data_IF_349380402201
#
_entry.id   IF_349380402201
#
_cell.length_a   1.000
_cell.length_b   1.000
_cell.length_c   1.000
_cell.angle_alpha   90.00
_cell.angle_beta   90.00
_cell.angle_gamma   90.00
#
_symmetry.space_group_name_H-M   'P 1'
#
loop_
_entity.id
_entity.type
_entity.pdbx_description
1 polymer ?
#
# COMPACT_ATOMS: atom_id res chain seq x y z
N UNK A 1 17.95 17.29 16.14
CA UNK A 1 16.35 17.45 16.50
C UNK A 1 15.73 18.52 16.32
N UNK A 2 16.31 19.93 16.55
CA UNK A 2 15.39 20.87 16.43
C UNK A 2 14.98 20.99 14.78
N UNK A 3 15.89 20.60 13.74
CA UNK A 3 15.56 20.58 12.47
C UNK A 3 14.56 19.44 12.11
N UNK A 4 14.38 18.16 12.69
CA UNK A 4 13.11 17.45 12.73
C UNK A 4 11.85 17.96 12.87
N UNK A 5 11.75 18.81 14.03
CA UNK A 5 10.51 19.70 14.73
C UNK A 5 10.38 20.82 13.75
N UNK A 6 11.09 21.54 13.45
CA UNK A 6 10.68 22.16 12.27
C UNK A 6 10.12 22.21 10.78
N UNK A 7 10.52 20.55 9.95
CA UNK A 7 10.27 19.94 8.75
C UNK A 7 9.05 19.54 9.28
N UNK A 8 8.42 18.87 10.22
CA UNK A 8 6.77 18.67 10.66
C UNK A 8 6.04 19.13 9.68
N UNK A 9 5.42 20.61 10.35
CA UNK A 9 4.73 21.15 10.08
C UNK A 9 4.83 21.70 8.69
N UNK A 10 6.01 21.51 7.71
CA UNK A 10 6.37 22.20 6.66
C UNK A 10 5.74 20.84 5.81
N UNK A 11 6.42 19.34 5.82
CA UNK A 11 5.57 18.03 5.37
C UNK A 11 4.22 18.35 5.74
N UNK A 12 3.91 18.44 6.72
CA UNK A 12 2.14 18.42 6.84
C UNK A 12 1.57 19.07 5.55
N UNK A 13 1.54 20.80 5.51
CA UNK A 13 1.25 21.36 4.61
C UNK A 13 1.93 21.02 2.97
N UNK A 14 2.73 20.08 2.66
CA UNK A 14 3.43 19.76 1.48
C UNK A 14 2.27 18.72 1.08
N UNK A 15 2.20 17.75 2.26
CA UNK A 15 1.20 16.60 2.15
C UNK A 15 -0.53 17.08 1.88
N UNK A 16 -0.83 18.03 2.43
CA UNK A 16 -1.92 18.57 2.01
C UNK A 16 -1.80 18.86 0.28
N UNK A 17 -0.81 19.83 -0.12
CA UNK A 17 -0.81 20.12 -1.10
C UNK A 17 -0.41 18.99 -2.33
N UNK A 18 -0.08 18.22 -1.85
CA UNK A 18 -0.43 16.63 -2.75
C UNK A 18 -1.30 16.48 -2.62
N UNK A 19 -2.39 15.68 -1.63
CA UNK A 19 -3.63 15.02 -1.38
C UNK A 19 -4.22 16.13 -2.51
N UNK A 20 -4.58 17.37 -2.28
CA UNK A 20 -5.77 18.26 -2.98
C UNK A 20 -4.85 18.06 -4.75
N UNK A 21 -3.56 17.49 -4.71
CA UNK A 21 -3.75 17.73 -6.76
C UNK A 21 -3.72 16.35 -7.12
N UNK A 22 -3.40 14.76 -6.10
CA UNK A 22 -3.35 13.68 -6.46
C UNK A 22 -4.83 13.15 -6.57
N UNK A 23 -5.57 13.77 -5.36
CA UNK A 23 -6.88 12.83 -5.02
C UNK A 23 -8.10 12.94 -5.88
N UNK A 24 -8.30 14.50 -5.74
CA UNK A 24 -9.45 14.65 -6.71
C UNK A 24 -9.55 13.92 -8.31
N UNK A 25 -8.88 14.23 -8.85
CA UNK A 25 -8.43 13.83 -10.05
C UNK A 25 -8.25 12.36 -10.54
N UNK A 26 -7.69 11.53 -9.25
CA UNK A 26 -7.64 10.11 -9.28
C UNK A 26 -8.86 9.34 -8.69
N UNK A 27 -9.11 9.80 -7.76
CA UNK A 27 -10.07 8.98 -6.91
C UNK A 27 -11.84 9.62 -7.36
N UNK A 28 -11.77 10.37 -7.52
CA UNK A 28 -13.22 11.59 -7.36
C UNK A 28 -13.67 11.79 -6.04
N UNK A 29 -14.80 12.00 -5.74
CA UNK A 29 -15.28 12.87 -4.71
C UNK A 29 -15.97 11.52 -4.13
N UNK A 30 -15.12 11.03 -2.91
CA UNK A 30 -15.64 9.90 -1.79
C UNK A 30 -16.34 10.25 -0.82
N UNK A 31 -16.94 9.41 -0.12
CA UNK A 31 -16.98 9.88 2.08
C UNK A 31 -15.98 9.98 2.34
N UNK A 32 -16.66 11.55 3.10
CA UNK A 32 -15.92 12.24 3.96
C UNK A 32 -14.82 11.38 4.62
N UNK A 33 -15.42 10.90 5.13
CA UNK A 33 -14.78 9.72 6.22
C UNK A 33 -12.92 9.24 5.45
N UNK A 34 -13.33 8.57 4.30
CA UNK A 34 -12.33 8.35 3.56
C UNK A 34 -11.71 9.43 2.92
N UNK A 35 -11.54 10.34 2.36
CA UNK A 35 -10.93 11.71 2.33
C UNK A 35 -9.99 11.76 3.16
N UNK A 36 -10.57 11.98 4.22
CA UNK A 36 -9.59 12.10 5.60
C UNK A 36 -9.05 11.24 6.02
N UNK A 37 -9.02 9.92 5.70
CA UNK A 37 -8.36 8.84 6.30
C UNK A 37 -7.12 9.05 4.96
N UNK A 38 -7.46 9.04 3.62
CA UNK A 38 -6.22 9.00 2.97
C UNK A 38 -5.24 10.34 3.17
N UNK A 39 -6.04 11.67 3.62
CA UNK A 39 -5.62 12.75 3.50
C UNK A 39 -4.11 12.13 4.82
N UNK A 40 -4.91 12.27 5.42
CA UNK A 40 -3.34 11.28 6.69
C UNK A 40 -2.64 10.64 6.54
N UNK A 41 -3.21 9.23 5.83
CA UNK A 41 -1.98 8.59 5.06
C UNK A 41 -0.91 9.11 4.32
N UNK A 42 -1.50 10.44 3.27
CA UNK A 42 0.06 11.17 3.01
C UNK A 42 0.56 11.68 3.28
N UNK A 43 -0.16 12.72 4.78
CA UNK A 43 0.59 13.23 5.58
C UNK A 43 2.03 12.68 6.14
N UNK A 44 1.15 11.17 6.78
CA UNK A 44 2.01 10.55 7.52
C UNK A 44 3.10 9.69 6.27
N UNK A 45 3.12 9.38 5.34
CA UNK A 45 3.98 9.23 4.05
C UNK A 45 4.94 10.52 4.71
N UNK A 46 4.83 11.77 4.20
CA UNK A 46 5.47 12.85 4.18
C UNK A 46 6.63 13.37 5.53
N UNK A 47 5.63 12.93 6.48
CA UNK A 47 6.76 12.51 7.93
C UNK A 47 7.51 12.11 7.70
N UNK A 48 7.18 10.61 7.04
CA UNK A 48 7.84 9.18 7.58
C UNK A 48 9.23 9.84 6.42
N UNK A 49 8.67 10.41 5.08
CA UNK A 49 10.28 10.14 4.23
C UNK A 49 11.08 11.62 4.99
N UNK A 50 10.67 12.64 5.42
CA UNK A 50 11.28 13.71 6.32
C UNK A 50 12.31 12.85 7.41
N UNK A 51 11.66 11.81 8.06
CA UNK A 51 12.12 11.35 9.09
C UNK A 51 13.25 10.23 8.76
N UNK A 52 13.15 9.62 8.02
CA UNK A 52 13.56 8.71 7.07
C UNK A 52 15.13 9.34 6.66
N UNK A 53 15.32 10.25 6.18
CA UNK A 53 15.99 11.18 5.11
C UNK A 53 16.91 11.18 6.94
N UNK A 54 16.72 12.22 7.42
CA UNK A 54 17.18 12.57 8.77
C UNK A 54 17.99 11.19 9.45
N UNK A 55 17.45 10.14 9.40
CA UNK A 55 18.14 8.72 9.64
C UNK A 55 19.34 8.39 9.44
N UNK A 56 19.29 8.62 8.00
CA UNK A 56 19.89 8.26 7.18
C UNK A 56 21.42 9.01 7.15
N UNK A 57 20.89 10.61 6.43
CA UNK A 57 22.31 11.67 7.33
C UNK A 57 22.87 11.71 8.34
N UNK A 58 22.22 11.47 9.50
CA UNK A 58 22.82 11.61 10.64
C UNK A 58 23.92 10.21 10.63
N UNK A 59 23.86 8.69 9.74
CA UNK A 59 24.68 8.00 10.01
C UNK A 59 25.98 8.20 8.72
N UNK A 60 25.58 9.09 7.66
CA UNK A 60 26.60 8.63 6.91
C UNK A 60 27.33 10.29 6.60
N UNK A 61 28.43 10.28 5.92
CA UNK A 61 29.33 11.19 6.04
C UNK A 61 28.90 12.25 5.02
N UNK A 62 28.70 11.82 4.00
CA UNK A 62 28.08 12.53 2.73
C UNK A 62 26.80 12.43 2.10
N UNK A 63 25.88 13.22 1.83
CA UNK A 63 24.59 14.05 2.11
C UNK A 63 24.53 12.21 -0.09
N UNK A 64 25.31 12.48 -0.80
CA UNK A 64 25.37 10.94 -2.00
C UNK A 64 25.44 9.73 -1.59
N UNK A 65 26.17 9.50 -0.66
CA UNK A 65 26.02 7.90 -0.09
C UNK A 65 24.69 7.86 0.72
N UNK A 66 24.52 8.94 1.46
CA UNK A 66 22.91 8.79 2.38
C UNK A 66 21.84 8.45 1.20
N UNK A 67 21.43 9.64 -0.07
CA UNK A 67 20.82 8.89 -0.94
C UNK A 67 21.11 7.75 -1.52
N UNK A 68 21.86 7.05 -1.94
CA UNK A 68 22.26 5.89 -2.06
C UNK A 68 21.50 4.80 -1.23
N UNK A 69 21.77 5.02 -0.37
CA UNK A 69 21.37 3.82 1.02
C UNK A 69 19.87 4.33 1.16
N UNK A 70 19.11 5.22 1.14
CA UNK A 70 17.66 5.76 1.04
C UNK A 70 17.10 5.22 0.14
N UNK A 71 17.92 5.34 -1.51
CA UNK A 71 16.95 4.47 -2.46
C UNK A 71 16.66 3.31 -1.94
N UNK A 72 18.27 2.28 -1.60
CA UNK A 72 18.35 0.57 -1.39
C UNK A 72 16.96 0.33 -1.07
N UNK A 73 16.85 1.05 0.45
CA UNK A 73 16.42 0.64 1.68
C UNK A 73 14.52 0.65 1.31
N UNK A 74 14.53 2.11 0.46
CA UNK A 74 13.31 2.03 0.39
C UNK A 74 12.88 1.24 -0.55
N UNK A 75 13.77 0.85 -2.03
CA UNK A 75 13.90 -0.32 -2.72
C UNK A 75 12.84 -1.66 -2.07
N UNK A 76 13.88 -1.70 -1.01
CA UNK A 76 14.02 -3.48 -0.42
C UNK A 76 12.70 -3.27 0.04
N UNK A 77 11.71 -2.06 0.88
CA UNK A 77 10.81 -2.09 1.72
C UNK A 77 9.31 -2.32 0.56
N UNK A 78 9.59 -1.54 -0.53
CA UNK A 78 9.04 -1.64 -1.52
C UNK A 78 8.33 -3.09 -1.93
N UNK A 79 9.61 -3.73 -2.75
CA UNK A 79 9.74 -4.74 -3.22
C UNK A 79 9.14 -6.11 -2.31
N UNK A 80 9.53 -5.78 -0.64
CA UNK A 80 9.13 -6.42 -0.18
C UNK A 80 7.32 -6.28 0.70
N UNK A 81 7.32 -5.52 -0.14
CA UNK A 81 5.40 -4.90 0.41
C UNK A 81 4.51 -5.37 0.09
N UNK A 82 4.53 -6.97 -0.23
CA UNK A 82 3.46 -7.65 -0.07
C UNK A 82 2.74 -7.46 -1.97
N UNK A 83 2.97 -5.89 -2.36
CA UNK A 83 2.32 -5.71 -3.39
C UNK A 83 2.64 -6.06 -5.02
N UNK A 84 3.97 -6.17 -5.02
CA UNK A 84 4.34 -6.83 -6.02
C UNK A 84 4.41 -8.31 -6.21
N UNK A 85 4.20 -8.99 -5.14
CA UNK A 85 4.76 -10.07 -5.18
C UNK A 85 3.93 -10.26 -3.67
N UNK A 86 2.74 -11.25 -3.60
CA UNK A 86 1.97 -12.01 -2.12
C UNK A 86 2.94 -12.54 -1.47
N UNK A 87 2.68 -12.33 -0.16
CA UNK A 87 3.38 -13.25 1.10
C UNK A 87 3.72 -14.80 0.82
N UNK A 88 2.75 -15.20 -0.01
CA UNK A 88 2.80 -16.61 -0.64
C UNK A 88 3.45 -17.10 -1.52
N UNK A 89 3.79 -15.89 -2.17
CA UNK A 89 4.74 -16.34 -3.38
C UNK A 89 6.32 -16.26 -2.84
N UNK A 90 6.53 -15.51 -1.96
CA UNK A 90 7.70 -15.27 -1.48
C UNK A 90 8.33 -16.03 -0.42
N UNK A 91 9.86 -16.93 -0.59
CA UNK A 91 10.22 -17.84 0.10
C UNK A 91 10.18 -17.74 1.18
N UNK A 92 10.33 -18.84 2.19
CA UNK A 92 10.11 -18.53 3.71
C UNK A 92 11.16 -18.08 4.53
N UNK A 93 12.35 -17.73 4.07
CA UNK A 93 12.88 -16.73 4.63
C UNK A 93 12.91 -15.24 4.32
N UNK A 94 12.15 -15.15 3.46
CA UNK A 94 11.91 -13.54 2.84
C UNK A 94 11.27 -13.14 3.79
N UNK A 95 10.09 -13.84 4.40
CA UNK A 95 8.70 -13.50 5.09
C UNK A 95 8.78 -12.59 5.89
N UNK A 96 10.39 -12.51 7.02
CA UNK A 96 10.47 -11.41 8.13
C UNK A 96 10.25 -10.37 7.35
N UNK A 97 11.07 -9.93 5.59
CA UNK A 97 10.87 -9.06 5.09
C UNK A 97 9.78 -7.87 5.00
N UNK A 98 8.82 -8.77 4.76
CA UNK A 98 7.13 -8.63 4.68
C UNK A 98 6.52 -7.66 5.81
N UNK A 99 7.15 -8.33 7.21
CA UNK A 99 6.86 -7.58 8.40
C UNK A 99 7.54 -6.97 8.47
N UNK A 100 8.78 -6.56 8.65
CA UNK A 100 9.45 -5.34 8.88
C UNK A 100 8.94 -4.31 7.76
N UNK A 101 9.15 -3.93 6.66
CA UNK A 101 8.56 -2.99 5.32
C UNK A 101 7.70 -2.59 5.72
N UNK A 102 7.86 -1.21 6.15
CA UNK A 102 7.12 -0.37 6.78
C UNK A 102 5.74 0.20 5.65
N UNK A 103 6.29 -0.32 4.30
CA UNK A 103 5.52 -0.09 2.93
C UNK A 103 3.82 -1.08 3.08
N UNK A 104 4.19 -2.21 3.49
CA UNK A 104 3.28 -3.17 3.60
C UNK A 104 2.09 -2.79 4.53
N UNK A 105 2.52 -1.75 5.51
CA UNK A 105 1.44 -1.22 6.78
C UNK A 105 0.62 0.07 5.48
N UNK A 106 1.40 1.09 5.33
CA UNK A 106 0.95 2.26 4.54
C UNK A 106 0.27 1.97 3.46
N UNK A 107 1.16 0.99 2.18
CA UNK A 107 0.42 0.53 1.20
C UNK A 107 -1.19 0.09 1.93
N UNK A 108 -1.22 -1.44 2.58
CA UNK A 108 -1.85 -1.66 2.83
C UNK A 108 -3.23 -0.90 3.40
N UNK A 109 -2.72 0.24 4.24
CA UNK A 109 -3.99 0.98 4.78
C UNK A 109 -4.43 1.88 3.62
N UNK A 110 -3.77 2.66 2.96
CA UNK A 110 -4.13 3.70 2.10
C UNK A 110 -5.04 3.04 0.81
N UNK A 111 -4.53 1.77 0.23
CA UNK A 111 -5.05 1.14 -0.96
C UNK A 111 -6.55 0.24 -0.33
N UNK A 112 -6.50 -0.69 0.95
CA UNK A 112 -7.90 -0.80 1.29
C UNK A 112 -8.87 0.51 1.59
N UNK A 113 -8.27 1.77 1.79
CA UNK A 113 -8.76 2.92 2.25
C UNK A 113 -9.48 3.32 0.57
N UNK A 114 -8.61 3.36 0.43
CA UNK A 114 -9.29 3.81 -1.33
C UNK A 114 -9.88 3.68 -2.17
N UNK A 115 -10.18 1.94 -2.13
CA UNK A 115 -10.79 1.27 -2.82
C UNK A 115 -11.81 0.10 -2.45
N UNK A 116 -12.09 0.59 -1.16
CA UNK A 116 -13.29 -0.24 -0.19
C UNK A 116 -14.39 -0.14 -0.69
N UNK A 117 -15.24 -1.21 -1.29
CA UNK A 117 -16.61 -1.28 -1.68
C UNK A 117 -16.78 -0.66 -2.94
N UNK A 118 -15.19 -0.77 -3.72
CA UNK A 118 -15.64 0.06 -5.46
C UNK A 118 -16.08 -1.53 -6.03
N UNK A 119 -17.32 -1.58 -6.94
CA UNK A 119 -17.31 -2.30 -7.65
C UNK A 119 -16.81 -2.75 -8.74
N UNK A 120 -16.06 -3.46 -9.23
CA UNK A 120 -15.30 -4.18 -10.58
C UNK A 120 -16.17 -4.50 -11.56
N UNK A 121 -15.95 -3.98 -12.64
CA UNK A 121 -16.75 -4.25 -14.14
C UNK A 121 -15.41 -4.94 -15.09
N UNK A 122 -15.11 -6.16 -15.17
CA UNK A 122 -14.31 -6.98 -15.80
C UNK A 122 -14.14 -6.41 -17.46
N UNK A 123 -13.15 -6.38 -17.60
CA UNK A 123 -13.12 -5.92 -19.51
C UNK A 123 -12.80 -7.45 -20.24
N UNK A 124 -13.11 -7.91 -21.33
CA UNK A 124 -13.43 -8.64 -22.24
C UNK A 124 -12.40 -9.63 -21.83
N UNK A 125 -10.94 -9.12 -21.67
CA UNK A 125 -9.64 -9.86 -21.56
C UNK A 125 -9.56 -10.20 -20.04
N UNK A 126 -9.93 -9.63 -19.16
CA UNK A 126 -10.41 -9.81 -17.73
C UNK A 126 -11.48 -11.16 -17.02
N UNK A 127 -12.42 -11.34 -18.31
CA UNK A 127 -13.29 -12.24 -17.96
C UNK A 127 -12.82 -13.62 -18.82
N UNK A 128 -13.38 -14.86 -18.18
CA UNK A 128 -13.32 -15.89 -18.39
C UNK A 128 -14.07 -16.40 -18.76
N UNK A 129 -13.66 -16.59 -20.69
CA UNK A 129 -15.16 -16.86 -21.85
C UNK A 129 -15.13 -18.18 -22.30
N UNK A 130 -16.16 -19.35 -21.81
CA UNK A 130 -16.66 -20.28 -21.92
C UNK A 130 -17.45 -20.53 -22.68
N UNK A 131 -18.14 -21.47 -23.52
CA UNK A 131 -19.39 -22.27 -23.63
C UNK A 131 -20.24 -23.25 -22.67
N UNK A 132 -21.52 -22.84 -22.64
CA UNK A 132 -22.23 -23.82 -21.72
C UNK A 132 -22.68 -24.97 -22.17
N UNK A 133 -22.40 -26.14 -22.28
CA UNK A 133 -22.84 -27.60 -22.41
C UNK A 133 -24.31 -27.52 -22.70
N UNK A 134 -24.74 -28.18 -23.72
CA UNK A 134 -26.49 -28.61 -24.37
C UNK A 134 -27.13 -27.29 -24.31
N UNK A 135 -26.52 -26.14 -25.32
CA UNK A 135 -27.55 -25.16 -25.41
C UNK A 135 -28.11 -24.19 -24.24
N UNK A 136 -27.94 -24.32 -23.08
CA UNK A 136 -28.27 -23.40 -22.01
C UNK A 136 -27.86 -22.20 -22.46
N UNK A 137 -28.94 -21.78 -21.18
CA UNK A 137 -28.20 -20.32 -21.44
C UNK A 137 -26.99 -19.98 -20.27
N UNK A 138 -26.19 -19.29 -20.40
CA UNK A 138 -25.19 -19.15 -19.43
C UNK A 138 -25.36 -18.98 -17.70
N UNK A 139 -26.85 -18.45 -17.99
CA UNK A 139 -27.58 -18.22 -16.48
C UNK A 139 -27.58 -19.01 -16.03
N UNK A 140 -28.64 -20.15 -16.63
CA UNK A 140 -28.87 -21.31 -16.14
C UNK A 140 -27.58 -22.45 -15.85
N UNK A 141 -27.04 -22.33 -16.66
CA UNK A 141 -25.81 -23.22 -16.39
C UNK A 141 -24.35 -22.83 -15.31
N UNK A 142 -24.78 -21.70 -15.41
CA UNK A 142 -23.96 -20.73 -13.66
C UNK A 142 -24.79 -20.61 -12.73
N UNK A 143 -25.53 -20.73 -12.75
CA UNK A 143 -26.51 -20.31 -11.38
C UNK A 143 -25.75 -21.18 -10.29
N UNK A 144 -25.95 -23.05 -10.40
CA UNK A 144 -25.49 -23.30 -8.91
C UNK A 144 -24.04 -23.01 -8.71
N UNK A 145 -22.96 -22.41 -9.60
CA UNK A 145 -22.21 -21.85 -9.19
C UNK A 145 -21.83 -20.44 -8.35
N UNK A 146 -22.62 -19.67 -8.98
CA UNK A 146 -22.67 -18.39 -8.24
C UNK A 146 -23.59 -18.38 -6.90
N UNK A 147 -24.02 -19.27 -6.66
CA UNK A 147 -24.37 -19.61 -5.20
C UNK A 147 -23.07 -19.50 -4.48
N UNK A 148 -22.18 -20.31 -4.63
CA UNK A 148 -21.02 -20.47 -3.99
C UNK A 148 -19.45 -19.76 -4.38
N UNK A 149 -19.58 -19.58 -5.41
CA UNK A 149 -18.19 -18.58 -6.15
C UNK A 149 -18.71 -17.14 -5.96
N UNK A 150 -18.10 -16.22 -5.72
CA UNK A 150 -17.96 -14.43 -5.61
C UNK A 150 -17.45 -14.37 -7.58
N UNK A 151 -18.51 -13.64 -7.99
CA UNK A 151 -18.32 -13.06 -9.04
C UNK A 151 -19.66 -12.23 -9.69
N UNK A 152 -19.58 -11.78 -11.30
CA UNK A 152 -20.82 -11.35 -11.91
C UNK A 152 -20.31 -11.96 -13.25
N UNK A 153 -21.93 -12.50 -13.23
CA UNK A 153 -21.90 -12.69 -14.86
C UNK A 153 -22.49 -11.42 -15.91
N UNK A 154 -21.58 -11.33 -16.71
CA UNK A 154 -22.05 -9.89 -17.55
C UNK A 154 -23.27 -10.33 -18.89
N UNK A 155 -22.97 -11.37 -19.26
CA UNK A 155 -23.67 -12.00 -20.09
C UNK A 155 -25.13 -13.30 -20.35
N UNK A 156 -25.98 -13.04 -19.08
CA UNK A 156 -26.97 -13.97 -18.66
C UNK A 156 -28.01 -14.49 -19.60
N UNK A 157 -28.04 -14.24 -20.88
CA UNK A 157 -28.99 -14.65 -21.63
C UNK A 157 -28.52 -15.11 -23.12
N UNK A 158 -27.03 -15.19 -22.94
CA UNK A 158 -26.20 -15.59 -24.48
C UNK A 158 -26.07 -17.01 -24.08
N UNK A 159 -26.38 -18.14 -25.29
CA UNK A 159 -26.02 -18.87 -25.22
C UNK A 159 -24.83 -19.93 -26.13
N UNK A 160 -23.65 -18.92 -26.22
CA UNK A 160 -22.00 -19.04 -26.37
C UNK A 160 -21.46 -17.95 -25.58
N UNK A 161 -20.18 -18.26 -25.47
CA UNK A 161 -19.51 -16.83 -24.83
C UNK A 161 -19.76 -16.01 -23.30
N UNK A 162 -19.95 -17.33 -22.92
CA UNK A 162 -20.27 -16.74 -21.37
C UNK A 162 -19.09 -16.35 -21.09
N UNK A 163 -19.02 -14.54 -20.59
CA UNK A 163 -18.24 -13.77 -19.97
C UNK A 163 -18.78 -14.06 -18.27
N UNK A 164 -17.56 -14.27 -17.51
CA UNK A 164 -17.35 -14.69 -16.27
C UNK A 164 -16.38 -14.31 -15.52
N UNK A 165 -16.68 -12.37 -14.39
CA UNK A 165 -15.85 -12.31 -13.98
C UNK A 165 -15.75 -13.07 -12.92
N UNK A 166 -14.50 -13.60 -12.13
CA UNK A 166 -14.21 -13.94 -11.07
C UNK A 166 -14.07 -12.91 -9.83
N UNK A 167 -14.38 -11.56 -9.81
CA UNK A 167 -14.58 -10.60 -9.22
C UNK A 167 -15.46 -9.78 -8.83
N UNK A 168 -16.15 -9.86 -7.82
CA UNK A 168 -17.26 -8.43 -7.76
C UNK A 168 -16.98 -7.15 -7.36
N UNK A 169 -15.60 -7.01 -6.74
CA UNK A 169 -15.69 -5.78 -5.60
C UNK A 169 -14.15 -5.77 -5.35
N UNK A 170 -13.44 -5.00 -5.74
CA UNK A 170 -12.06 -4.53 -5.09
C UNK A 170 -11.52 -5.17 -3.95
N UNK A 171 -12.90 -5.12 -2.94
CA UNK A 171 -12.06 -5.91 -1.24
C UNK A 171 -11.62 -7.50 -1.71
N UNK A 172 -12.05 -8.17 -2.57
CA UNK A 172 -12.26 -9.83 -2.65
C UNK A 172 -10.60 -9.48 -3.68
N UNK A 173 -10.71 -8.59 -4.68
CA UNK A 173 -8.99 -8.40 -5.08
C UNK A 173 -8.09 -8.33 -4.38
N UNK A 174 -8.29 -7.30 -3.52
CA UNK A 174 -7.49 -7.00 -2.37
C UNK A 174 -6.96 -7.77 -1.10
N UNK A 175 -7.68 -9.17 -0.80
CA UNK A 175 -7.66 -9.98 -0.05
C UNK A 175 -6.90 -11.21 -0.82
N UNK A 176 -6.34 -11.21 -1.73
CA UNK A 176 -5.37 -11.59 -2.08
C UNK A 176 -4.19 -11.26 -1.99
N UNK A 177 -4.00 -10.12 -1.96
CA UNK A 177 -2.85 -9.27 -1.37
C UNK A 177 -2.61 -9.70 0.01
N UNK A 178 -3.66 -9.86 0.90
CA UNK A 178 -3.45 -10.11 2.19
C UNK A 178 -4.03 -8.54 2.75
N UNK A 179 -4.45 -7.75 2.07
CA UNK A 179 -4.95 -6.33 2.30
C UNK A 179 -6.70 -6.14 2.70
N UNK A 180 -6.69 -5.88 3.99
CA UNK A 180 -8.02 -5.49 4.37
C UNK A 180 -8.58 -4.57 5.03
N UNK A 181 -9.67 -3.65 4.53
CA UNK A 181 -10.37 -2.58 5.22
C UNK A 181 -10.21 -3.25 6.97
N UNK A 182 -10.74 -3.78 6.99
CA UNK A 182 -10.64 -4.17 8.83
C UNK A 182 -9.53 -3.45 9.70
N UNK A 183 -8.57 -3.18 9.07
CA UNK A 183 -6.71 -3.30 9.06
C UNK A 183 -5.95 -2.25 9.35
N UNK A 184 -7.01 -1.24 8.42
CA UNK A 184 -6.81 0.45 8.09
C UNK A 184 -6.03 1.30 9.44
N UNK A 185 -7.22 1.32 10.43
CA UNK A 185 -6.39 1.77 11.74
C UNK A 185 -5.27 1.20 12.06
N UNK A 186 -5.24 0.18 12.60
CA UNK A 186 -4.35 -0.85 12.98
C UNK A 186 -2.75 -0.11 12.32
N UNK A 187 -2.80 -0.66 10.70
CA UNK A 187 -1.54 -0.57 9.55
C UNK A 187 -0.99 1.41 9.59
N UNK A 188 -2.12 2.01 10.30
CA UNK A 188 -1.77 3.50 10.58
C UNK A 188 -1.49 3.82 12.00
N UNK A 189 -1.52 3.08 12.79
CA UNK A 189 -0.79 3.02 13.94
C UNK A 189 0.90 2.36 13.84
N UNK A 190 0.60 1.07 13.06
CA UNK A 190 2.47 1.17 13.10
C UNK A 190 2.89 1.49 12.22
N UNK A 191 2.66 2.65 11.01
CA UNK A 191 3.38 3.14 10.49
C UNK A 191 3.55 4.32 11.25
N UNK A 192 3.31 4.63 11.82
CA UNK A 192 3.63 6.09 13.03
C UNK A 192 4.55 5.38 14.07
N UNK A 193 5.02 4.17 14.47
CA UNK A 193 5.74 3.39 15.48
C UNK A 193 7.34 3.39 14.54
N UNK A 194 6.96 2.96 13.29
CA UNK A 194 8.87 3.39 12.24
C UNK A 194 8.93 4.80 11.91
N UNK A 195 7.82 6.10 11.92
CA UNK A 195 8.74 7.35 12.41
C UNK A 195 9.35 7.74 13.65
N UNK A 196 8.82 7.29 14.91
CA UNK A 196 9.20 7.47 15.86
C UNK A 196 10.45 6.43 15.72
N UNK A 197 10.67 5.15 15.58
CA UNK A 197 11.40 4.66 15.38
C UNK A 197 12.97 5.49 13.96
N UNK A 198 12.52 6.12 13.17
CA UNK A 198 13.55 7.05 12.61
C UNK A 198 13.82 8.27 13.27
N UNK A 199 13.35 8.64 14.42
CA UNK A 199 13.71 9.80 14.95
C UNK A 199 14.78 9.30 16.00
N UNK A 200 13.63 8.01 16.90
CA UNK A 200 14.89 7.73 17.72
C UNK A 200 16.53 7.35 17.06
N UNK A 201 16.51 6.39 16.36
CA UNK A 201 17.55 6.29 15.82
C UNK A 201 18.40 7.34 14.57
N UNK A 202 17.51 8.19 14.07
CA UNK A 202 18.46 9.70 13.85
C UNK A 202 19.37 9.90 14.84
N UNK A 203 18.80 10.63 16.34
CA UNK A 203 19.85 10.95 17.62
C UNK A 203 20.47 9.81 17.68
N UNK A 204 19.94 8.44 17.88
CA UNK A 204 21.36 7.67 17.94
C UNK A 204 22.33 7.81 17.16
N UNK A 205 22.69 7.74 15.44
CA UNK A 205 23.32 7.35 14.76
C UNK A 205 24.37 9.06 14.98
N UNK A 206 23.66 9.94 14.95
CA UNK A 206 23.81 11.64 15.30
C UNK A 206 25.03 11.57 16.33
N UNK A 207 24.32 10.73 17.58
CA UNK A 207 25.61 10.58 18.77
C UNK A 207 26.48 9.24 18.51
N UNK A 208 26.70 8.31 18.08
CA UNK A 208 27.34 7.49 17.52
C UNK A 208 28.47 7.93 16.50
N UNK A 209 28.21 8.59 15.82
CA UNK A 209 28.93 8.65 14.54
C UNK A 209 29.74 10.41 14.52
N UNK A 210 28.35 11.27 14.85
CA UNK A 210 29.47 12.84 14.95
C UNK A 210 29.66 12.81 16.67
N UNK A 211 29.42 12.78 17.81
CA UNK A 211 29.60 13.21 18.89
C UNK A 211 30.63 12.48 19.26
N UNK A 212 30.45 10.92 19.66
CA UNK A 212 31.34 9.52 19.73
C UNK A 212 32.39 9.73 18.99
N UNK A 213 33.80 10.35 18.81
CA UNK A 213 34.34 9.96 18.13
C UNK A 213 34.82 8.80 18.51
N UNK A 214 34.51 7.62 18.21
CA UNK A 214 35.04 6.16 17.96
C UNK A 214 36.22 5.61 17.58
N UNK A 215 37.16 6.47 18.03
CA UNK A 215 38.56 6.32 17.15
C UNK A 215 38.83 7.33 17.16
N UNK A 216 39.72 8.72 18.22
CA UNK A 216 40.40 9.39 18.17
C UNK A 216 41.64 8.99 19.21
N UNK A 217 42.24 7.29 18.88
CA UNK A 217 43.50 6.98 19.62
C UNK A 217 44.70 7.59 19.06
#
# INVERSE_FOLDING_TARGET
MANVIVEIPFQIVTGVFIYACFYYPVMGIQSSARQGLILLFIIQLFIYASTFAHMTIAAMPDAQTAASIVILLSLMSTIFSGVLQTPSALPGFWIFMYRVSPFTYWIGGIVSTALHGRQITCSEKETSEFNPPNGSTCGEYLEPFLKEAPGTLQNPDATEQCRYCSVRTADQYLAAFQVYWSERWRNYGIFWAYIGFNIIMAVVFYYVFRVKKLGKR
#
